data_IF_236724222316
#
_entry.id   IF_236724222316
#
_cell.length_a   1.000
_cell.length_b   1.000
_cell.length_c   1.000
_cell.angle_alpha   90.00
_cell.angle_beta   90.00
_cell.angle_gamma   90.00
#
_symmetry.space_group_name_H-M   'P 1'
#
loop_
_entity.id
_entity.type
_entity.pdbx_description
1 polymer ?
#
# COMPACT_ATOMS: atom_id res chain seq x y z
N UNK A 1 -22.17 42.28 18.84
CA UNK A 1 -22.63 41.38 17.97
C UNK A 1 -22.84 39.76 19.26
N UNK A 2 -23.92 39.17 19.61
CA UNK A 2 -23.85 38.26 20.48
C UNK A 2 -23.31 36.86 19.85
N UNK A 3 -22.80 36.06 20.85
CA UNK A 3 -22.41 34.75 20.11
C UNK A 3 -23.47 33.82 19.60
N UNK A 4 -23.44 33.57 18.77
CA UNK A 4 -24.48 32.37 17.74
C UNK A 4 -24.00 31.10 18.68
N UNK A 5 -25.12 30.64 19.58
CA UNK A 5 -25.26 28.99 20.14
C UNK A 5 -25.90 28.12 19.05
N UNK A 6 -24.81 27.02 18.48
CA UNK A 6 -25.05 26.22 17.59
C UNK A 6 -25.96 25.52 18.33
N UNK A 7 -26.88 25.18 18.25
CA UNK A 7 -28.24 24.17 18.86
C UNK A 7 -28.11 22.73 18.17
N UNK A 8 -26.95 22.19 19.08
CA UNK A 8 -26.46 20.62 18.69
C UNK A 8 -27.42 19.55 19.00
N UNK A 9 -28.48 20.06 19.85
CA UNK A 9 -29.52 18.89 20.30
C UNK A 9 -30.32 19.13 19.36
N UNK A 10 -31.28 20.16 18.58
CA UNK A 10 -31.46 20.08 17.77
C UNK A 10 -31.50 19.44 16.48
N UNK A 11 -30.30 19.35 15.85
CA UNK A 11 -29.51 18.77 14.44
C UNK A 11 -29.39 17.84 14.72
N UNK A 12 -29.21 16.76 16.33
CA UNK A 12 -28.46 15.54 16.52
C UNK A 12 -27.54 15.15 15.68
N UNK A 13 -26.73 15.15 14.45
CA UNK A 13 -25.91 15.35 13.61
C UNK A 13 -24.84 14.04 13.83
N UNK A 14 -24.96 13.04 14.92
CA UNK A 14 -25.10 11.92 15.13
C UNK A 14 -25.44 10.96 15.57
N UNK A 15 -26.52 11.36 15.91
CA UNK A 15 -27.55 10.24 17.08
C UNK A 15 -27.37 10.30 18.47
N UNK A 16 -26.31 10.57 18.70
CA UNK A 16 -25.99 10.77 20.14
C UNK A 16 -26.03 11.02 21.10
N UNK A 17 -26.90 12.09 20.75
CA UNK A 17 -28.28 13.05 22.47
C UNK A 17 -28.60 12.59 23.13
N UNK A 18 -29.62 11.61 23.35
CA UNK A 18 -29.95 10.03 23.59
C UNK A 18 -28.95 9.46 24.77
N UNK A 19 -27.66 9.35 23.91
CA UNK A 19 -26.46 8.76 25.21
C UNK A 19 -25.87 9.40 26.17
N UNK A 20 -25.92 11.05 26.37
CA UNK A 20 -25.66 12.05 26.49
C UNK A 20 -26.57 11.99 28.52
N UNK A 21 -25.40 12.46 29.44
CA UNK A 21 -26.17 12.31 30.81
C UNK A 21 -26.76 13.50 30.71
N UNK A 22 -27.71 13.77 31.82
CA UNK A 22 -28.45 15.00 31.97
C UNK A 22 -27.04 16.37 32.26
N UNK A 23 -26.19 16.15 33.25
CA UNK A 23 -25.03 16.91 33.46
C UNK A 23 -24.12 17.30 32.07
N UNK A 24 -23.97 16.40 31.13
CA UNK A 24 -23.19 17.20 29.49
C UNK A 24 -24.18 17.93 29.02
N UNK A 25 -25.51 17.15 28.97
CA UNK A 25 -26.63 18.40 28.41
C UNK A 25 -26.53 19.46 29.04
N UNK A 26 -26.62 19.84 29.91
CA UNK A 26 -26.08 21.10 30.90
C UNK A 26 -24.84 21.88 30.56
N UNK A 27 -24.00 21.19 30.23
CA UNK A 27 -22.60 21.43 30.10
C UNK A 27 -22.20 22.09 28.26
N UNK A 28 -22.88 20.96 27.78
CA UNK A 28 -23.10 21.36 26.50
C UNK A 28 -24.24 22.74 26.37
N UNK A 29 -25.43 22.73 26.94
CA UNK A 29 -26.16 24.00 26.32
C UNK A 29 -25.52 25.24 27.10
N UNK A 30 -24.54 25.42 27.64
CA UNK A 30 -24.14 26.44 28.33
C UNK A 30 -22.52 26.66 27.25
N UNK A 31 -22.45 25.59 26.04
CA UNK A 31 -21.05 26.35 25.68
C UNK A 31 -21.55 26.91 24.30
N UNK A 32 -20.63 28.17 24.32
CA UNK A 32 -20.98 29.04 23.09
C UNK A 32 -19.92 29.63 22.43
N UNK A 33 -20.07 29.06 20.80
CA UNK A 33 -19.46 29.19 19.82
C UNK A 33 -18.43 29.80 20.05
N UNK A 34 -17.24 29.93 20.06
CA UNK A 34 -15.57 30.70 19.74
C UNK A 34 -15.47 31.76 18.70
N UNK A 35 -15.85 32.43 18.91
CA UNK A 35 -15.64 33.99 17.92
C UNK A 35 -14.23 33.74 17.06
N UNK A 36 -13.95 33.80 15.65
CA UNK A 36 -12.41 34.13 15.26
C UNK A 36 -11.81 34.77 15.59
N UNK A 37 -12.21 35.93 16.03
CA UNK A 37 -11.67 36.88 16.74
C UNK A 37 -10.50 36.36 18.19
N UNK A 38 -11.46 35.63 18.92
CA UNK A 38 -10.81 35.18 20.64
C UNK A 38 -10.32 33.88 20.16
N UNK A 39 -10.67 32.99 18.82
CA UNK A 39 -9.65 31.98 18.33
C UNK A 39 -8.26 32.53 18.28
N UNK A 40 -8.16 33.57 17.48
CA UNK A 40 -7.25 34.11 16.95
C UNK A 40 -6.15 34.95 17.83
N UNK A 41 -7.18 35.60 19.08
CA UNK A 41 -6.05 36.05 20.05
C UNK A 41 -5.89 34.86 21.05
N UNK A 42 -6.32 33.43 20.88
CA UNK A 42 -5.93 32.50 21.75
C UNK A 42 -4.19 32.33 20.81
N UNK A 43 -5.01 31.66 20.03
CA UNK A 43 -3.30 31.58 19.02
C UNK A 43 -2.35 32.56 19.32
N UNK A 44 -2.30 34.26 19.13
CA UNK A 44 -1.76 34.99 19.34
C UNK A 44 -0.71 34.79 20.58
N UNK A 45 -1.46 34.71 21.83
CA UNK A 45 -1.26 34.17 23.56
C UNK A 45 -0.43 33.17 23.16
N UNK A 46 -0.79 32.25 22.97
CA UNK A 46 0.14 30.88 23.08
C UNK A 46 0.93 30.70 21.68
N UNK A 47 1.63 31.76 21.06
CA UNK A 47 2.58 31.86 20.25
C UNK A 47 2.17 31.13 19.22
N UNK A 48 1.04 30.72 18.76
CA UNK A 48 0.82 29.40 17.46
C UNK A 48 0.49 30.32 16.74
N UNK A 49 0.77 29.58 15.37
CA UNK A 49 -0.17 29.87 14.15
C UNK A 49 -1.09 29.64 14.29
N UNK A 50 -2.09 30.32 12.72
CA UNK A 50 -3.27 29.89 12.82
C UNK A 50 -3.68 29.36 10.98
N UNK A 51 -3.73 28.15 10.96
CA UNK A 51 -4.47 28.09 9.45
C UNK A 51 -6.31 28.32 9.16
N UNK A 52 -6.25 29.43 8.22
CA UNK A 52 -7.72 29.87 7.89
C UNK A 52 -8.16 28.60 6.96
N UNK A 53 -9.40 27.43 6.89
CA UNK A 53 -9.72 27.40 5.90
C UNK A 53 -11.18 27.89 5.85
N UNK A 54 -11.61 28.49 5.59
CA UNK A 54 -12.98 29.36 5.70
C UNK A 54 -14.09 28.89 4.25
N UNK A 55 -14.91 28.55 4.65
CA UNK A 55 -16.21 28.20 3.46
C UNK A 55 -16.84 29.53 3.44
N UNK A 56 -16.71 30.10 1.81
CA UNK A 56 -17.44 31.25 0.95
C UNK A 56 -18.73 31.29 1.69
N UNK A 57 -19.69 31.47 2.00
CA UNK A 57 -21.22 31.51 2.48
C UNK A 57 -22.05 31.28 1.50
N UNK A 58 -23.25 30.27 1.32
CA UNK A 58 -24.16 30.89 0.29
C UNK A 58 -24.59 32.30 -0.49
N UNK A 59 -24.64 31.87 -2.30
CA UNK A 59 -24.68 33.28 -2.86
C UNK A 59 -25.92 34.11 -2.06
N UNK A 60 -27.17 33.65 -1.70
CA UNK A 60 -28.00 34.67 -0.87
C UNK A 60 -27.55 35.36 0.30
N UNK A 61 -26.57 34.73 0.71
CA UNK A 61 -26.17 35.21 2.09
C UNK A 61 -25.41 36.45 2.35
N UNK A 62 -25.78 37.61 2.88
CA UNK A 62 -25.18 38.97 2.50
C UNK A 62 -23.67 39.29 2.73
N UNK A 63 -23.18 38.62 3.03
CA UNK A 63 -21.28 38.74 3.43
C UNK A 63 -21.15 37.83 2.34
N UNK A 64 -21.73 37.00 1.28
CA UNK A 64 -20.95 36.50 0.29
C UNK A 64 -20.29 36.97 -0.38
N UNK A 65 -20.47 38.39 -0.96
CA UNK A 65 -19.20 39.38 -1.47
C UNK A 65 -18.22 39.43 -0.66
N UNK A 66 -18.24 39.37 0.62
CA UNK A 66 -18.03 40.52 2.01
C UNK A 66 -16.77 39.65 2.48
N UNK A 67 -17.16 37.81 2.71
CA UNK A 67 -16.62 37.41 3.57
C UNK A 67 -15.03 37.45 4.11
N UNK A 68 -14.34 37.38 3.09
CA UNK A 68 -12.76 37.36 2.92
C UNK A 68 -12.54 38.97 3.81
N UNK A 69 -12.94 39.94 3.53
CA UNK A 69 -13.10 41.34 4.28
C UNK A 69 -13.42 41.16 5.29
N UNK A 70 -14.20 40.37 5.95
CA UNK A 70 -14.86 40.27 7.72
C UNK A 70 -13.73 39.19 8.19
N UNK A 71 -13.03 38.14 7.70
CA UNK A 71 -11.95 37.53 7.71
C UNK A 71 -10.66 38.17 8.26
N UNK A 72 -10.14 39.02 7.24
CA UNK A 72 -9.07 40.02 7.42
C UNK A 72 -9.34 41.26 8.08
N UNK A 73 -10.43 41.59 8.42
CA UNK A 73 -10.94 42.65 9.71
C UNK A 73 -10.60 41.85 10.75
N UNK A 74 -11.27 40.77 11.52
CA UNK A 74 -10.85 39.71 11.91
C UNK A 74 -9.44 39.33 12.54
N UNK A 75 -8.69 38.95 11.54
CA UNK A 75 -7.30 39.21 11.72
C UNK A 75 -6.93 39.95 12.42
N UNK A 76 -7.02 41.90 11.99
CA UNK A 76 -6.55 43.07 12.00
C UNK A 76 -7.21 42.85 13.40
N UNK A 77 -8.54 42.78 13.99
CA UNK A 77 -9.03 42.76 15.31
C UNK A 77 -8.40 41.90 16.48
N UNK A 78 -7.69 40.63 15.82
CA UNK A 78 -7.09 40.31 16.80
C UNK A 78 -5.49 40.53 17.82
N UNK A 79 -5.27 41.31 16.68
CA UNK A 79 -3.41 41.52 17.01
C UNK A 79 -2.32 40.77 16.19
N UNK A 80 -2.99 39.40 15.83
CA UNK A 80 -1.73 38.59 15.69
C UNK A 80 -1.33 39.22 14.16
N UNK A 81 0.08 38.39 14.56
CA UNK A 81 0.83 38.87 13.00
C UNK A 81 0.52 38.30 11.53
N UNK A 82 -0.25 38.95 10.84
CA UNK A 82 -0.29 38.09 9.42
C UNK A 82 0.83 37.47 9.22
N UNK A 83 2.15 37.14 9.41
CA UNK A 83 3.04 36.24 8.89
C UNK A 83 2.70 34.85 9.53
N UNK A 84 1.46 34.90 10.89
CA UNK A 84 1.12 34.12 11.59
C UNK A 84 0.16 32.95 11.34
N UNK A 85 -0.51 33.47 10.56
CA UNK A 85 -2.35 33.48 9.85
C UNK A 85 -1.99 32.89 8.12
N UNK A 86 -2.37 31.73 7.86
CA UNK A 86 -2.36 31.02 6.64
C UNK A 86 -3.43 31.02 5.94
N UNK A 87 -3.36 31.32 5.06
CA UNK A 87 -4.82 31.80 4.16
C UNK A 87 -5.50 30.47 2.82
N UNK A 88 -5.80 29.09 3.57
CA UNK A 88 -5.83 28.09 2.70
C UNK A 88 -7.10 28.23 1.66
N UNK A 89 -8.40 28.73 1.31
CA UNK A 89 -9.38 29.08 0.59
C UNK A 89 -8.68 29.55 -1.30
N UNK A 90 -8.84 28.47 -1.77
CA UNK A 90 -8.83 29.26 -3.53
C UNK A 90 -9.23 30.52 -4.06
N UNK A 91 -10.40 30.62 -3.07
CA UNK A 91 -11.49 31.88 -3.71
C UNK A 91 -10.67 33.00 -3.23
N UNK A 92 -10.62 34.34 -4.42
CA UNK A 92 -10.02 35.59 -3.57
C UNK A 92 -8.91 35.91 -3.30
N UNK A 93 -7.90 34.44 -3.64
CA UNK A 93 -6.61 34.85 -3.02
C UNK A 93 -5.79 36.40 -3.76
N UNK A 94 -6.24 37.05 -4.61
CA UNK A 94 -5.55 38.35 -5.03
C UNK A 94 -6.22 39.12 -3.96
N UNK A 95 -7.19 38.87 -3.20
CA UNK A 95 -7.62 40.23 -2.19
C UNK A 95 -6.85 40.09 -0.98
N UNK A 96 -6.19 38.64 -0.41
CA UNK A 96 -5.62 38.30 0.58
C UNK A 96 -4.15 38.04 0.95
N UNK A 97 -3.46 38.81 -0.42
CA UNK A 97 -1.88 38.90 -0.38
C UNK A 97 -0.99 39.22 0.22
N UNK A 98 -1.27 39.80 1.50
CA UNK A 98 -1.01 39.83 3.13
C UNK A 98 -0.56 38.81 3.74
N UNK A 99 -1.45 37.74 3.26
CA UNK A 99 -1.37 36.39 4.28
C UNK A 99 -0.52 35.61 3.26
N UNK A 100 0.53 34.66 3.83
CA UNK A 100 0.79 33.36 3.13
C UNK A 100 -0.70 32.52 3.06
N UNK A 101 0.05 31.81 1.74
CA UNK A 101 -0.69 31.08 1.17
C UNK A 101 -0.44 29.49 1.03
N UNK A 102 -1.87 29.11 1.73
CA UNK A 102 -1.54 27.65 1.18
C UNK A 102 -2.59 26.78 0.83
N UNK A 103 -2.53 25.76 0.24
CA UNK A 103 -3.76 24.60 -0.45
C UNK A 103 -3.88 23.47 -0.15
N UNK A 104 -5.34 23.00 -0.22
CA UNK A 104 -5.57 21.46 0.10
C UNK A 104 -5.17 20.56 -0.43
N UNK A 105 -4.66 20.80 -1.17
CA UNK A 105 -4.41 19.82 -3.03
C UNK A 105 -3.23 19.63 -3.64
N UNK A 106 -2.70 18.66 -4.06
CA UNK A 106 -1.31 18.46 -4.66
C UNK A 106 -1.16 18.71 -5.75
N UNK A 107 -0.31 19.91 -6.00
CA UNK A 107 0.15 20.72 -7.19
C UNK A 107 1.10 20.36 -7.54
N UNK A 108 1.80 20.77 -8.86
CA UNK A 108 2.60 20.67 -9.45
C UNK A 108 3.88 22.30 -8.69
N UNK A 109 5.04 22.18 -9.00
CA UNK A 109 5.81 22.98 -8.67
C UNK A 109 5.83 24.56 -9.06
N UNK A 110 5.04 24.12 -10.50
CA UNK A 110 4.85 25.22 -11.65
C UNK A 110 3.59 26.17 -11.11
N UNK A 111 2.77 25.60 -10.65
CA UNK A 111 1.33 25.46 -9.99
C UNK A 111 1.44 26.42 -8.87
N UNK A 112 2.40 25.87 -8.49
CA UNK A 112 2.35 26.63 -6.53
C UNK A 112 3.26 27.74 -6.60
N UNK A 113 4.33 27.90 -7.51
CA UNK A 113 4.96 29.07 -7.77
C UNK A 113 4.03 30.08 -8.81
N UNK A 114 3.08 29.66 -9.55
CA UNK A 114 2.04 30.72 -10.39
C UNK A 114 1.40 31.10 -9.46
N UNK A 115 0.48 29.92 -8.60
CA UNK A 115 -0.45 31.16 -7.63
C UNK A 115 0.31 31.63 -6.24
N UNK A 116 1.47 31.54 -5.77
CA UNK A 116 2.35 32.20 -4.58
C UNK A 116 2.40 31.02 -3.71
N UNK A 117 2.07 30.01 -3.42
CA UNK A 117 1.82 29.26 -2.50
C UNK A 117 2.59 28.78 -1.44
N UNK A 118 3.24 29.00 -0.44
CA UNK A 118 3.87 28.88 0.63
C UNK A 118 4.07 27.56 1.34
N UNK A 119 2.80 26.73 1.76
CA UNK A 119 2.37 25.67 1.77
C UNK A 119 1.60 24.76 1.43
N UNK A 120 1.67 23.38 2.05
CA UNK A 120 0.07 22.29 1.19
C UNK A 120 -0.14 21.77 2.48
N UNK A 121 -1.65 21.61 2.21
CA UNK A 121 -2.36 20.45 3.31
C UNK A 121 -2.48 19.24 2.44
N UNK A 122 -1.99 18.27 2.86
CA UNK A 122 -2.32 17.03 2.13
C UNK A 122 -2.63 16.12 2.56
N UNK A 123 -3.70 15.01 1.95
CA UNK A 123 -4.29 13.54 2.80
C UNK A 123 -2.98 12.85 2.95
N UNK A 124 -3.08 11.98 3.57
CA UNK A 124 -1.83 10.99 3.92
C UNK A 124 -1.68 10.21 2.87
N UNK A 125 -2.71 9.61 1.96
CA UNK A 125 -2.87 9.17 1.14
C UNK A 125 -2.16 9.75 -0.55
N UNK A 126 -2.17 11.00 -0.13
CA UNK A 126 -1.44 11.58 -1.24
C UNK A 126 0.19 12.16 -1.29
N UNK A 127 0.03 11.91 -0.21
CA UNK A 127 1.68 11.95 0.06
C UNK A 127 2.79 11.34 0.25
N UNK A 128 3.66 11.70 -0.90
CA UNK A 128 4.31 10.26 -1.27
C UNK A 128 5.79 11.02 -0.38
N UNK A 129 6.52 9.92 0.03
CA UNK A 129 7.96 10.32 0.31
C UNK A 129 8.93 11.23 -0.76
N UNK A 130 8.64 11.31 -1.78
CA UNK A 130 9.12 11.63 -2.70
C UNK A 130 8.69 13.10 -3.32
N UNK A 131 7.25 13.11 -2.42
CA UNK A 131 6.66 14.31 -2.87
C UNK A 131 7.21 15.44 -2.16
N UNK A 132 7.03 14.77 -0.59
CA UNK A 132 7.22 15.70 0.40
C UNK A 132 8.68 16.36 0.09
N UNK A 133 10.00 15.42 -0.18
CA UNK A 133 11.41 15.76 -0.05
C UNK A 133 11.57 17.12 -0.85
N UNK A 134 10.78 17.07 -2.50
CA UNK A 134 10.57 17.96 -3.67
C UNK A 134 10.62 18.80 -3.26
N UNK A 135 9.26 18.84 -2.36
CA UNK A 135 8.42 20.53 -1.66
C UNK A 135 9.39 21.26 -1.00
N UNK A 136 9.84 20.13 0.14
CA UNK A 136 10.95 20.76 1.03
C UNK A 136 11.79 21.33 0.18
N UNK A 137 12.77 20.86 -0.68
CA UNK A 137 13.72 21.18 -1.61
C UNK A 137 13.55 22.52 -2.18
N UNK A 138 12.33 22.61 -2.12
CA UNK A 138 11.51 24.16 -2.58
C UNK A 138 11.52 25.08 -2.26
N UNK A 139 11.21 24.63 -0.57
CA UNK A 139 10.57 25.63 0.54
C UNK A 139 9.21 25.73 0.49
N UNK A 140 8.80 24.96 0.28
CA UNK A 140 7.38 24.73 0.27
C UNK A 140 7.20 23.46 1.79
N UNK A 141 6.26 24.03 2.41
CA UNK A 141 6.26 23.70 3.91
C UNK A 141 4.89 22.44 3.46
N UNK A 142 5.22 21.43 4.09
CA UNK A 142 3.99 20.23 4.25
C UNK A 142 3.64 19.64 5.33
N UNK A 143 1.84 20.35 5.55
CA UNK A 143 1.70 19.76 5.99
C UNK A 143 0.34 18.43 5.65
N UNK A 144 0.59 17.37 7.10
CA UNK A 144 -0.06 15.78 6.42
C UNK A 144 -1.14 15.56 7.58
N UNK A 145 -2.94 15.80 6.74
CA UNK A 145 -3.50 15.33 7.55
C UNK A 145 -4.74 14.17 6.69
N UNK A 146 -5.49 13.47 7.62
CA UNK A 146 -5.62 13.72 9.52
C UNK A 146 -5.35 12.43 10.01
N UNK A 147 -4.13 13.08 10.64
CA UNK A 147 -3.14 11.90 11.37
C UNK A 147 -3.62 11.45 12.73
N UNK A 148 -4.52 10.37 13.07
CA UNK A 148 -4.72 9.98 14.24
C UNK A 148 -4.40 9.23 14.97
N UNK A 149 -3.51 8.59 14.73
CA UNK A 149 -2.79 7.10 14.67
C UNK A 149 -1.03 7.68 15.33
N UNK A 150 -0.97 6.83 16.74
CA UNK A 150 0.75 7.39 17.23
C UNK A 150 1.69 6.78 15.97
N UNK A 151 1.39 5.52 15.34
CA UNK A 151 2.11 5.24 14.31
C UNK A 151 2.38 5.80 13.39
N UNK A 152 1.35 6.38 12.20
CA UNK A 152 1.20 7.11 11.34
C UNK A 152 2.00 8.06 11.67
N UNK A 153 2.12 8.81 12.89
CA UNK A 153 3.03 10.50 13.16
C UNK A 153 4.21 9.79 13.02
N UNK A 154 4.76 8.65 13.38
CA UNK A 154 6.16 8.37 13.66
C UNK A 154 6.42 7.97 12.34
N UNK A 155 6.04 7.52 11.45
CA UNK A 155 6.17 7.57 10.20
C UNK A 155 6.49 9.08 9.61
N UNK A 156 5.31 9.67 9.60
CA UNK A 156 5.53 10.41 9.04
C UNK A 156 6.83 11.87 9.28
N UNK A 157 7.07 11.38 11.20
CA UNK A 157 8.36 12.48 11.30
C UNK A 157 9.52 11.83 10.66
N UNK A 158 9.67 10.45 10.95
CA UNK A 158 11.09 9.88 10.10
C UNK A 158 10.91 10.21 8.74
N UNK A 159 9.90 10.46 7.76
CA UNK A 159 9.95 10.91 6.78
C UNK A 159 10.61 12.78 6.62
N UNK A 160 10.27 13.76 7.58
CA UNK A 160 10.99 14.73 7.68
C UNK A 160 9.53 15.95 7.33
N UNK A 161 8.12 15.44 7.00
CA UNK A 161 7.44 16.28 7.05
C UNK A 161 7.42 17.62 8.20
N UNK A 162 7.24 18.65 7.66
CA UNK A 162 7.26 20.04 7.80
C UNK A 162 6.07 20.29 9.02
N UNK A 163 4.86 19.47 8.98
CA UNK A 163 3.58 19.78 10.29
C UNK A 163 2.72 18.53 9.72
N UNK A 164 2.21 18.51 11.33
CA UNK A 164 1.20 17.13 10.73
C UNK A 164 -0.25 18.11 11.64
N UNK A 165 -1.55 17.54 10.71
CA UNK A 165 -2.47 17.79 11.49
C UNK A 165 -3.65 16.41 11.93
N UNK A 166 -4.43 17.06 12.77
CA UNK A 166 -4.72 15.88 13.89
C UNK A 166 -5.94 15.88 14.61
N UNK A 167 -7.14 15.42 14.87
CA UNK A 167 -8.43 15.52 15.36
C UNK A 167 -8.40 14.97 17.11
N UNK A 168 -7.19 14.18 16.87
CA UNK A 168 -6.28 13.44 18.23
C UNK A 168 -5.52 13.86 19.03
N UNK A 169 -5.32 15.30 19.04
CA UNK A 169 -3.89 15.86 19.43
C UNK A 169 -3.45 15.48 20.85
N UNK A 170 -4.63 15.14 21.87
CA UNK A 170 -4.47 14.70 22.71
C UNK A 170 -3.88 13.11 23.29
N UNK A 171 -4.11 12.36 21.89
CA UNK A 171 -3.01 10.92 21.61
C UNK A 171 -1.32 11.28 21.45
N UNK A 172 -1.56 12.09 20.26
CA UNK A 172 -0.25 12.44 19.35
C UNK A 172 0.87 13.07 20.68
N UNK A 173 -0.04 14.16 21.40
CA UNK A 173 0.84 14.87 22.48
C UNK A 173 1.62 13.54 23.49
N UNK A 174 1.45 12.27 23.32
CA UNK A 174 2.10 11.06 24.51
C UNK A 174 2.94 10.68 23.37
N UNK A 175 2.93 10.95 22.25
CA UNK A 175 4.26 10.33 21.68
C UNK A 175 5.22 11.64 22.02
N UNK A 176 6.69 11.18 22.51
CA UNK A 176 7.44 11.62 22.57
C UNK A 176 8.68 11.86 21.43
N UNK A 177 8.28 10.82 21.02
CA UNK A 177 10.04 10.07 19.92
C UNK A 177 8.79 9.67 19.17
N UNK A 178 9.61 8.96 17.83
CA UNK A 178 8.75 8.38 17.00
C UNK A 178 8.84 6.47 17.62
N UNK A 179 7.73 6.18 17.56
CA UNK A 179 7.31 4.76 18.16
C UNK A 179 7.33 3.53 16.82
N UNK A 180 8.70 2.77 16.98
CA UNK A 180 8.56 1.56 15.58
C UNK A 180 7.68 1.01 16.19
N UNK A 181 6.65 0.55 15.53
CA UNK A 181 5.47 -0.94 15.53
C UNK A 181 6.49 -1.97 14.90
N UNK A 182 7.69 -2.32 14.33
CA UNK A 182 8.39 -2.67 14.57
C UNK A 182 9.95 -2.84 14.14
N UNK A 183 10.56 -3.53 15.07
CA UNK A 183 12.23 -2.79 14.75
C UNK A 183 12.74 -3.46 13.78
N UNK A 184 13.72 -3.09 13.41
CA UNK A 184 14.84 -3.39 12.05
C UNK A 184 15.06 -4.64 12.48
N UNK A 185 15.57 -5.04 13.02
CA UNK A 185 15.67 -6.44 14.04
C UNK A 185 14.66 -7.39 14.02
N UNK A 186 13.64 -6.96 14.57
CA UNK A 186 12.21 -7.93 14.67
C UNK A 186 11.66 -8.33 13.24
N UNK A 187 11.51 -7.11 11.83
CA UNK A 187 11.31 -7.14 10.42
C UNK A 187 12.11 -9.03 10.06
N UNK A 188 13.75 -8.17 10.01
CA UNK A 188 14.86 -9.38 9.79
C UNK A 188 14.37 -10.58 10.52
N UNK A 189 14.19 -10.52 11.54
CA UNK A 189 14.35 -12.06 12.45
C UNK A 189 13.23 -12.33 11.67
N UNK A 190 11.96 -11.75 11.34
CA UNK A 190 10.41 -13.09 11.07
C UNK A 190 10.65 -13.22 9.97
N UNK A 191 11.48 -12.09 8.83
CA UNK A 191 11.78 -12.87 7.35
C UNK A 191 13.17 -14.05 7.65
N UNK A 192 13.88 -13.68 8.38
CA UNK A 192 14.90 -14.85 8.58
C UNK A 192 14.17 -16.08 8.89
N UNK A 193 13.30 -15.94 9.77
CA UNK A 193 12.70 -17.30 10.39
C UNK A 193 12.02 -17.67 9.61
N UNK A 194 11.07 -17.24 8.48
CA UNK A 194 10.44 -17.67 7.57
C UNK A 194 11.27 -18.23 6.49
N UNK A 195 12.16 -17.82 6.02
CA UNK A 195 12.93 -18.19 5.26
C UNK A 195 13.33 -19.64 5.06
N UNK A 196 13.74 -19.89 7.12
CA UNK A 196 14.49 -20.99 7.30
C UNK A 196 13.13 -22.02 7.34
N UNK A 197 11.75 -22.03 7.93
CA UNK A 197 10.88 -22.61 7.96
C UNK A 197 10.51 -22.83 6.80
N UNK A 198 10.58 -22.22 5.19
CA UNK A 198 10.55 -22.61 3.94
C UNK A 198 11.37 -23.54 3.24
N UNK A 199 12.78 -23.10 3.82
CA UNK A 199 14.13 -24.53 3.73
C UNK A 199 13.37 -25.56 4.39
N UNK A 200 12.93 -25.74 5.77
CA UNK A 200 13.30 -26.69 6.70
C UNK A 200 11.46 -27.56 5.47
N UNK A 201 10.81 -27.23 5.15
CA UNK A 201 9.74 -27.49 4.62
C UNK A 201 10.08 -28.25 2.99
N UNK A 202 11.06 -27.51 2.42
CA UNK A 202 11.26 -28.01 0.99
C UNK A 202 12.39 -29.34 1.33
N UNK A 203 12.98 -29.32 2.05
CA UNK A 203 14.09 -30.27 3.03
C UNK A 203 13.49 -31.63 3.51
N UNK A 204 11.74 -31.54 4.82
CA UNK A 204 10.68 -32.29 4.23
C UNK A 204 10.27 -32.93 3.64
N UNK A 205 10.08 -32.24 2.66
CA UNK A 205 9.39 -32.66 1.43
C UNK A 205 10.15 -33.86 0.55
N UNK A 206 11.12 -33.40 0.26
CA UNK A 206 12.12 -33.83 -0.44
C UNK A 206 12.57 -35.24 0.58
N UNK A 207 12.78 -34.79 1.48
CA UNK A 207 13.51 -36.18 2.19
C UNK A 207 12.46 -37.03 2.42
N UNK A 208 10.73 -36.90 2.52
CA UNK A 208 9.65 -37.75 2.09
C UNK A 208 9.80 -38.09 1.43
N UNK A 209 9.72 -37.64 0.04
CA UNK A 209 9.46 -38.24 -1.38
C UNK A 209 10.99 -39.42 -1.42
N UNK A 210 12.21 -39.21 -1.54
CA UNK A 210 12.88 -39.79 -1.21
C UNK A 210 12.87 -40.80 -1.03
N UNK A 211 12.62 -40.48 0.78
CA UNK A 211 11.96 -41.79 2.19
C UNK A 211 11.08 -42.71 1.11
N UNK A 212 9.83 -42.40 0.52
CA UNK A 212 8.70 -42.69 0.19
C UNK A 212 9.25 -43.52 -1.10
N UNK A 213 10.07 -42.76 -2.04
CA UNK A 213 10.60 -43.86 -3.13
C UNK A 213 11.77 -44.69 -3.03
N UNK A 214 12.40 -45.04 -2.06
CA UNK A 214 13.04 -46.07 -1.77
C UNK A 214 12.39 -46.55 -1.05
N UNK A 215 11.55 -46.47 -0.15
CA UNK A 215 10.78 -47.27 0.42
C UNK A 215 9.82 -48.65 0.29
N UNK A 216 9.56 -47.71 -1.15
CA UNK A 216 8.52 -48.33 -2.52
C UNK A 216 9.19 -48.99 -3.41
N UNK A 217 10.46 -48.80 -3.69
CA UNK A 217 11.28 -49.47 -4.23
C UNK A 217 11.69 -50.74 -3.39
N UNK A 218 11.76 -50.81 -2.31
CA UNK A 218 12.18 -51.97 -1.58
C UNK A 218 11.01 -52.95 -1.54
N UNK A 219 9.64 -52.31 -1.35
CA UNK A 219 8.18 -52.85 -1.28
C UNK A 219 8.65 -53.40 -2.41
N UNK A 220 8.69 -53.13 -3.79
CA UNK A 220 8.06 -53.61 -4.79
C UNK A 220 9.63 -55.18 -5.31
N UNK A 221 10.58 -55.20 -4.49
CA UNK A 221 11.31 -56.32 -4.30
C UNK A 221 10.82 -56.69 -3.70
N UNK A 222 10.07 -56.82 -2.10
CA UNK A 222 9.36 -58.19 -1.23
C UNK A 222 8.90 -58.45 -2.32
N UNK A 223 8.47 -58.31 -3.22
CA UNK A 223 7.07 -59.30 -3.72
C UNK A 223 7.57 -60.17 -4.74
N UNK A 224 9.00 -60.07 -5.07
CA UNK A 224 9.42 -60.65 -6.07
C UNK A 224 9.63 -62.53 -5.74
N UNK A 225 8.62 -63.29 -6.22
CA UNK A 225 9.12 -64.72 -6.07
C UNK A 225 9.79 -65.24 -6.83
N UNK A 226 11.11 -65.72 -5.94
CA UNK A 226 12.61 -66.75 -6.63
C UNK A 226 12.36 -67.59 -7.87
N UNK A 227 10.95 -68.00 -7.17
CA UNK A 227 10.78 -69.13 -8.64
C UNK A 227 10.09 -68.62 -9.83
N UNK A 228 9.28 -67.85 -9.81
CA UNK A 228 9.44 -67.30 -10.85
C UNK A 228 10.56 -66.61 -12.16
N UNK A 229 11.62 -66.11 -11.66
CA UNK A 229 12.71 -65.82 -12.01
C UNK A 229 13.68 -66.79 -12.79
N UNK A 230 13.99 -67.95 -12.29
CA UNK A 230 13.98 -69.18 -12.43
C UNK A 230 13.30 -69.96 -13.40
N UNK A 231 12.17 -69.95 -13.60
CA UNK A 231 11.26 -70.19 -14.44
C UNK A 231 11.25 -69.82 -15.80
N UNK A 232 11.09 -68.23 -15.86
CA UNK A 232 11.56 -67.56 -16.68
C UNK A 232 12.87 -67.37 -17.25
N UNK A 233 13.72 -67.83 -16.84
CA UNK A 233 14.94 -67.37 -17.08
C UNK A 233 15.42 -69.04 -17.48
N UNK A 234 14.86 -70.06 -17.06
CA UNK A 234 15.10 -71.33 -17.86
C UNK A 234 14.19 -71.46 -19.14
N UNK A 235 12.76 -71.46 -18.80
CA UNK A 235 12.10 -72.19 -20.06
C UNK A 235 12.22 -70.97 -21.79
N UNK A 236 12.68 -69.67 -21.34
CA UNK A 236 13.35 -68.91 -22.35
C UNK A 236 14.56 -69.38 -23.10
N UNK A 237 15.52 -70.15 -22.68
CA UNK A 237 16.18 -70.89 -23.02
C UNK A 237 16.40 -72.34 -24.26
N UNK A 238 15.27 -72.41 -23.90
CA UNK A 238 15.06 -73.63 -24.74
C UNK A 238 14.62 -74.29 -26.08
N UNK A 239 13.75 -72.78 -26.08
CA UNK A 239 12.76 -72.57 -27.42
C UNK A 239 12.68 -71.81 -28.19
N UNK A 240 13.80 -70.79 -28.11
CA UNK A 240 14.29 -69.50 -29.25
C UNK A 240 15.11 -70.08 -30.27
N UNK A 241 16.17 -70.86 -30.12
CA UNK A 241 17.05 -71.27 -31.09
C UNK A 241 16.75 -72.40 -32.01
N UNK A 242 15.09 -73.05 -31.45
CA UNK A 242 14.81 -74.35 -32.43
C UNK A 242 14.05 -73.90 -33.12
N UNK A 243 13.36 -72.64 -33.47
CA UNK A 243 12.83 -71.73 -34.28
C UNK A 243 13.51 -71.20 -34.89
N UNK A 244 14.35 -70.39 -34.35
CA UNK A 244 15.30 -69.68 -35.38
C UNK A 244 15.63 -70.69 -36.68
N UNK A 245 16.55 -71.34 -35.98
CA UNK A 245 17.20 -72.69 -37.58
C UNK A 245 16.17 -73.29 -38.00
N UNK A 246 14.69 -73.32 -38.06
CA UNK A 246 13.65 -73.94 -38.99
C UNK A 246 13.50 -72.45 -39.75
N UNK A 247 12.96 -71.27 -39.21
CA UNK A 247 13.13 -70.48 -40.03
C UNK A 247 14.41 -70.00 -41.54
N UNK A 248 15.71 -69.95 -40.61
CA UNK A 248 16.60 -70.00 -41.44
C UNK A 248 16.89 -71.10 -42.66
N UNK A 249 16.25 -71.97 -42.29
CA UNK A 249 16.09 -73.04 -43.63
C UNK A 249 15.15 -72.70 -44.78
N UNK A 250 14.49 -71.67 -43.98
CA UNK A 250 13.17 -71.90 -45.10
C UNK A 250 13.15 -70.33 -45.82
N UNK A 251 14.02 -69.70 -45.10
CA UNK A 251 14.14 -68.05 -45.89
C UNK A 251 15.66 -68.29 -46.61
N UNK A 252 15.84 -69.28 -46.74
CA UNK A 252 17.14 -69.34 -47.74
C UNK A 252 16.76 -69.62 -49.24
N UNK A 253 15.18 -70.66 -49.40
CA UNK A 253 14.64 -71.14 -50.82
C UNK A 253 13.89 -69.91 -51.19
N UNK A 254 13.49 -68.89 -50.43
CA UNK A 254 12.75 -67.38 -51.22
C UNK A 254 13.42 -66.62 -51.71
N UNK A 255 14.99 -66.40 -51.35
CA UNK A 255 15.56 -65.20 -51.46
C UNK A 255 17.13 -65.45 -53.03
N UNK A 256 16.27 -66.87 -53.99
CA UNK A 256 17.29 -66.82 -55.00
C UNK A 256 16.15 -66.09 -56.15
N UNK A 257 15.99 -64.95 -56.27
CA UNK A 257 15.00 -64.15 -57.23
C UNK A 257 15.27 -62.72 -57.04
N UNK A 258 15.69 -62.00 -58.23
CA UNK A 258 15.57 -60.58 -57.98
C UNK A 258 16.29 -59.70 -56.56
N UNK A 259 17.34 -59.07 -56.80
CA UNK A 259 18.24 -57.90 -57.50
C UNK A 259 17.25 -56.95 -57.92
N UNK A 260 18.38 -55.60 -57.53
CA UNK A 260 18.38 -54.19 -57.53
C UNK A 260 17.34 -53.92 -56.45
N UNK A 261 17.67 -52.80 -55.93
CA UNK A 261 18.64 -51.26 -56.11
C UNK A 261 19.15 -50.66 -54.78
N UNK A 262 19.64 -49.28 -55.02
CA UNK A 262 20.58 -49.05 -53.97
C UNK A 262 19.83 -48.02 -53.65
N UNK A 263 20.51 -47.90 -52.14
CA UNK A 263 20.35 -46.24 -51.31
C UNK A 263 19.86 -45.48 -51.31
N UNK A 264 20.13 -44.93 -50.27
CA UNK A 264 19.82 -43.09 -49.65
C UNK A 264 18.31 -42.41 -49.19
N UNK A 265 18.55 -42.18 -47.29
CA UNK A 265 17.55 -41.05 -47.02
C UNK A 265 15.85 -40.43 -47.28
N UNK A 266 15.44 -40.34 -45.78
CA UNK A 266 14.74 -39.09 -45.77
C UNK A 266 14.07 -39.12 -44.62
N UNK A 267 14.35 -38.10 -43.97
CA UNK A 267 13.71 -37.39 -42.61
C UNK A 267 11.89 -37.54 -42.40
N UNK A 268 11.47 -37.56 -41.38
CA UNK A 268 11.31 -36.25 -40.31
C UNK A 268 10.83 -35.97 -38.68
N UNK A 269 10.68 -35.17 -38.54
CA UNK A 269 9.84 -34.56 -37.07
C UNK A 269 9.73 -35.73 -36.14
N UNK A 270 9.29 -35.30 -34.61
CA UNK A 270 9.44 -33.91 -34.16
C UNK A 270 9.67 -34.31 -32.49
N UNK A 271 9.84 -33.56 -31.37
CA UNK A 271 9.96 -31.84 -31.17
C UNK A 271 9.72 -31.66 -29.71
N UNK A 272 9.63 -30.19 -29.30
CA UNK A 272 9.68 -29.62 -28.33
C UNK A 272 9.19 -28.56 -27.91
N UNK A 273 8.33 -27.67 -26.94
CA UNK A 273 7.89 -26.63 -26.73
C UNK A 273 8.46 -26.15 -25.24
N UNK A 274 8.47 -25.12 -25.40
CA UNK A 274 8.97 -23.57 -24.67
C UNK A 274 8.30 -22.94 -23.98
N UNK A 275 8.65 -22.50 -23.16
CA UNK A 275 7.72 -21.20 -22.16
C UNK A 275 7.71 -19.87 -23.29
N UNK A 276 6.48 -19.14 -23.23
CA UNK A 276 6.24 -18.08 -23.46
C UNK A 276 6.61 -17.23 -22.70
N UNK A 277 7.24 -15.51 -22.92
CA UNK A 277 7.59 -14.34 -22.01
C UNK A 277 6.71 -13.72 -22.71
N UNK A 278 5.79 -12.30 -22.07
CA UNK A 278 4.84 -11.46 -23.14
C UNK A 278 4.88 -10.04 -21.89
N UNK A 279 4.59 -8.93 -22.87
CA UNK A 279 4.31 -7.84 -22.25
C UNK A 279 4.83 -6.88 -23.14
N UNK A 280 3.38 -5.64 -23.26
CA UNK A 280 3.36 -4.73 -23.12
C UNK A 280 3.43 -4.15 -24.75
N UNK A 281 2.18 -2.91 -25.22
CA UNK A 281 1.70 -2.45 -26.55
C UNK A 281 0.05 -2.91 -26.80
N UNK A 282 -0.65 -2.53 -26.32
CA UNK A 282 -0.80 -0.69 -25.94
C UNK A 282 -1.73 -0.59 -24.87
#
# INVERSE_FOLDING_TARGET
>A
MAPQTYNMFESDPYWTVETLTARDRLRIGNQTVCSLVDMLRLAARANGSALLDIRRPPPEHPRHRSWFMDTLWAVQKAGISPKRVTWTPDTDRGRVRGLPQSANEKLSLEEIRQRGITSLTLHYSKASHTDIQEYLAHNVSVTVSAVNAPWLYSVLWCSGVSSVSSDAPQVLRKVPYPIWLMSRSAYRFIWLTSDLVSIALVIGIFCFQNYHMIRWKMSGMQNYNPEQIVLSAVANRTNRDLNVMKEKLIFSELNNGLDSTEDISLFPENGYAIYSHGGLGD
#
